data_IF_375337051112
#
_entry.id   IF_375337051112
#
_cell.length_a   1.000
_cell.length_b   1.000
_cell.length_c   1.000
_cell.angle_alpha   90.00
_cell.angle_beta   90.00
_cell.angle_gamma   90.00
#
_symmetry.space_group_name_H-M   'P 1'
#
loop_
_entity.id
_entity.type
_entity.pdbx_description
1 polymer ?
#
# COMPACT_ATOMS: atom_id res chain seq x y z
N UNK A 1 11.19 5.33 -7.16
CA UNK A 1 10.40 4.36 -6.31
C UNK A 1 10.06 3.08 -6.81
N UNK A 2 9.69 2.35 -5.49
CA UNK A 2 8.97 1.00 -6.15
C UNK A 2 7.87 1.29 -6.73
N UNK A 3 7.50 0.47 -7.84
CA UNK A 3 6.10 0.56 -8.87
C UNK A 3 4.82 -0.02 -7.65
N UNK A 4 5.17 -0.57 -6.46
CA UNK A 4 3.92 -1.13 -5.39
C UNK A 4 3.55 -0.17 -5.19
N UNK A 5 4.26 1.00 -4.89
CA UNK A 5 3.85 2.64 -4.12
C UNK A 5 2.39 2.84 -5.02
N UNK A 6 2.71 3.30 -6.09
CA UNK A 6 1.69 3.65 -7.21
C UNK A 6 0.88 2.47 -8.01
N UNK A 7 0.54 1.15 -7.56
CA UNK A 7 0.13 0.11 -8.21
C UNK A 7 -0.85 0.70 -8.76
N UNK A 8 -1.84 1.23 -8.10
CA UNK A 8 -3.31 2.11 -8.11
C UNK A 8 -3.77 3.48 -8.40
N UNK A 9 -2.32 4.36 -8.69
CA UNK A 9 -2.41 5.41 -8.48
C UNK A 9 -1.60 5.45 -9.88
N UNK A 10 -2.86 6.31 -10.55
CA UNK A 10 -2.78 6.91 -11.99
C UNK A 10 -1.62 8.30 -12.61
N UNK A 11 -1.75 8.23 -11.53
CA UNK A 11 -1.01 10.15 -11.35
C UNK A 11 1.02 9.42 -10.81
N UNK A 12 1.07 8.31 -10.45
CA UNK A 12 1.85 8.01 -10.01
C UNK A 12 2.44 9.10 -9.29
N UNK A 13 2.49 9.27 -7.53
CA UNK A 13 2.74 10.65 -6.94
C UNK A 13 3.75 9.61 -6.31
N UNK A 14 3.82 9.16 -5.97
CA UNK A 14 5.69 8.30 -5.13
C UNK A 14 6.67 8.45 -5.98
N UNK A 15 6.10 8.23 -7.70
CA UNK A 15 6.82 8.07 -8.60
C UNK A 15 7.66 9.09 -9.02
N UNK A 16 6.78 10.49 -8.84
CA UNK A 16 6.86 11.68 -9.49
C UNK A 16 6.87 12.70 -8.48
N UNK A 17 5.86 12.92 -8.15
CA UNK A 17 6.01 14.21 -7.17
C UNK A 17 6.78 13.86 -6.05
N UNK A 18 6.81 13.22 -5.45
CA UNK A 18 7.46 13.19 -3.82
C UNK A 18 9.01 12.53 -4.37
N UNK A 19 9.75 12.28 -5.04
CA UNK A 19 11.54 12.93 -5.49
C UNK A 19 11.20 14.37 -5.73
N UNK A 20 10.30 14.84 -6.48
CA UNK A 20 10.16 16.23 -6.81
C UNK A 20 10.32 17.07 -5.67
N UNK A 21 9.25 16.32 -4.73
CA UNK A 21 8.84 17.34 -2.94
C UNK A 21 10.35 17.31 -2.12
N UNK A 22 10.94 15.99 -2.20
CA UNK A 22 12.37 15.72 -1.72
C UNK A 22 13.25 16.74 -1.89
N UNK A 23 13.27 17.86 -3.08
CA UNK A 23 14.42 18.56 -2.76
C UNK A 23 14.24 19.90 -2.60
N UNK A 24 12.98 19.87 -2.03
CA UNK A 24 12.63 21.05 -0.82
C UNK A 24 12.27 20.63 0.47
N UNK A 25 11.79 19.42 0.54
CA UNK A 25 11.12 19.18 1.75
C UNK A 25 12.22 17.63 2.56
N UNK A 26 12.93 18.34 3.27
CA UNK A 26 13.69 17.38 4.28
C UNK A 26 13.01 16.00 4.86
N UNK A 27 12.25 16.24 5.40
CA UNK A 27 11.15 14.95 6.26
C UNK A 27 10.98 13.95 4.50
N UNK A 28 10.45 14.55 3.82
CA UNK A 28 10.76 13.56 2.28
C UNK A 28 11.93 12.75 2.40
N UNK A 29 12.94 13.75 1.70
CA UNK A 29 14.28 13.49 1.71
C UNK A 29 14.80 12.59 2.72
N UNK A 30 14.47 12.57 3.82
CA UNK A 30 15.21 11.76 4.68
C UNK A 30 14.81 10.65 4.89
N UNK A 31 13.18 10.76 4.56
CA UNK A 31 12.67 9.10 4.73
C UNK A 31 13.12 8.38 3.63
N UNK A 32 13.39 8.97 2.51
CA UNK A 32 13.66 8.51 0.98
C UNK A 32 14.99 7.65 0.76
N UNK A 33 16.15 8.43 1.59
CA UNK A 33 16.95 7.42 2.38
C UNK A 33 17.34 6.99 3.50
N UNK A 34 16.49 7.19 4.21
CA UNK A 34 16.56 5.62 5.03
C UNK A 34 15.84 4.59 4.25
N UNK A 35 14.76 4.45 4.09
CA UNK A 35 14.22 3.59 3.29
C UNK A 35 15.24 2.98 1.80
N UNK A 36 15.52 4.03 0.95
CA UNK A 36 16.72 3.66 0.05
C UNK A 36 18.12 2.90 0.81
N UNK A 37 18.83 3.40 1.41
CA UNK A 37 19.90 2.67 2.63
C UNK A 37 19.68 1.62 2.84
N UNK A 38 18.48 1.42 3.52
CA UNK A 38 17.95 0.04 3.91
C UNK A 38 17.90 -1.09 2.80
N UNK A 39 17.52 -0.71 1.66
CA UNK A 39 16.91 -1.77 0.85
C UNK A 39 18.60 -1.92 -0.05
N UNK A 40 19.49 -0.96 -0.09
CA UNK A 40 21.00 -1.24 -0.48
C UNK A 40 21.56 -2.15 0.50
N UNK A 41 21.27 -1.94 1.67
CA UNK A 41 21.80 -2.45 2.81
C UNK A 41 21.61 -4.07 2.46
N UNK A 42 20.32 -4.49 2.49
CA UNK A 42 19.75 -5.83 2.75
C UNK A 42 20.15 -6.64 1.20
N UNK A 43 20.92 -5.80 -0.02
CA UNK A 43 21.42 -6.92 -1.36
C UNK A 43 23.07 -6.87 -0.48
N UNK A 44 23.35 -5.70 -0.30
CA UNK A 44 24.88 -5.96 0.10
C UNK A 44 25.51 -6.42 1.54
N UNK A 45 24.96 -6.58 2.33
CA UNK A 45 25.28 -7.19 3.82
C UNK A 45 26.47 -6.09 4.18
N UNK A 46 25.96 -5.02 4.44
CA UNK A 46 26.68 -3.98 4.66
C UNK A 46 26.03 -3.57 5.72
N UNK A 47 26.97 -2.41 6.60
CA UNK A 47 26.63 -1.50 7.80
C UNK A 47 25.68 -0.86 7.69
N UNK A 48 24.46 -1.13 8.48
CA UNK A 48 23.33 -0.85 8.70
C UNK A 48 23.18 1.08 9.07
N UNK A 49 24.43 1.61 9.89
CA UNK A 49 24.18 2.87 10.42
C UNK A 49 24.03 4.07 9.34
N UNK A 50 23.82 3.83 8.16
CA UNK A 50 23.45 4.72 7.45
C UNK A 50 21.82 5.10 7.45
N UNK A 51 21.36 3.93 7.08
CA UNK A 51 20.05 3.96 7.08
C UNK A 51 19.56 4.04 8.22
N UNK A 52 20.00 3.94 9.63
CA UNK A 52 19.66 4.02 10.58
C UNK A 52 19.87 5.79 11.02
N UNK A 53 20.56 6.17 10.78
CA UNK A 53 20.80 7.53 10.48
C UNK A 53 20.00 8.41 9.83
N UNK A 54 19.69 8.32 8.84
CA UNK A 54 18.95 9.22 7.61
C UNK A 54 17.31 8.82 8.43
N UNK A 55 17.14 7.48 9.18
CA UNK A 55 15.93 6.97 9.62
C UNK A 55 15.88 7.88 11.13
N UNK A 56 16.66 8.45 11.74
CA UNK A 56 16.91 9.05 13.20
C UNK A 56 16.42 10.58 13.15
N UNK A 57 17.25 11.03 11.95
CA UNK A 57 17.13 12.40 11.16
C UNK A 57 15.98 12.80 10.30
N UNK A 58 15.27 11.86 10.03
CA UNK A 58 13.99 12.24 9.94
C UNK A 58 12.95 12.16 10.95
N UNK A 59 12.92 11.76 11.70
CA UNK A 59 12.49 11.50 12.92
C UNK A 59 12.45 13.12 13.82
N UNK A 60 13.75 13.41 14.00
CA UNK A 60 14.04 14.83 14.53
C UNK A 60 13.03 15.76 14.08
N UNK A 61 12.89 15.78 12.58
CA UNK A 61 11.45 16.21 11.64
C UNK A 61 10.69 16.27 11.99
N UNK A 62 9.39 14.74 11.98
CA UNK A 62 8.78 14.04 12.02
C UNK A 62 8.04 14.94 13.81
N UNK A 63 8.98 14.21 14.51
CA UNK A 63 8.22 14.54 16.24
C UNK A 63 7.86 15.96 16.34
N UNK A 64 8.76 16.85 15.99
CA UNK A 64 8.12 18.33 16.55
C UNK A 64 6.52 18.50 15.92
N UNK A 65 6.41 17.80 14.57
CA UNK A 65 5.54 18.53 13.33
C UNK A 65 4.11 17.37 14.13
N UNK A 66 4.13 16.34 14.45
CA UNK A 66 3.22 15.28 15.14
C UNK A 66 2.82 15.44 16.30
N UNK A 67 4.08 16.57 17.31
CA UNK A 67 3.35 17.41 18.35
C UNK A 67 2.64 18.63 18.35
N UNK A 68 2.45 18.90 17.35
CA UNK A 68 2.09 20.12 17.29
C UNK A 68 0.36 20.23 16.74
N UNK A 69 -0.10 21.33 16.14
CA UNK A 69 -1.66 21.52 16.25
C UNK A 69 -1.84 20.64 14.84
N UNK A 70 -2.92 20.01 14.32
CA UNK A 70 -3.31 18.92 13.40
C UNK A 70 -3.36 19.44 12.13
N UNK A 71 -3.52 20.66 11.45
CA UNK A 71 -3.33 21.43 10.85
C UNK A 71 -1.88 21.09 10.00
N UNK A 72 -0.65 20.94 11.35
CA UNK A 72 0.79 21.14 10.41
C UNK A 72 0.94 19.85 9.58
N UNK A 73 0.00 19.01 9.85
CA UNK A 73 0.25 17.67 9.22
C UNK A 73 -0.43 17.64 7.72
N UNK A 74 0.69 17.91 7.02
CA UNK A 74 0.71 18.03 5.32
C UNK A 74 0.44 16.29 4.92
N UNK A 75 -0.04 16.28 3.64
CA UNK A 75 0.35 15.10 3.12
C UNK A 75 1.61 14.90 2.51
N UNK A 76 2.96 15.98 2.68
CA UNK A 76 4.07 15.46 2.42
C UNK A 76 4.42 14.51 3.90
N UNK A 77 3.96 14.67 5.05
CA UNK A 77 4.22 14.09 6.36
C UNK A 77 3.51 12.77 5.94
N UNK A 78 2.47 12.95 5.95
CA UNK A 78 1.69 11.41 5.62
C UNK A 78 2.85 10.75 4.91
N UNK A 79 3.16 10.97 3.91
CA UNK A 79 3.90 10.39 2.48
C UNK A 79 5.27 9.95 3.31
N UNK A 80 5.61 11.35 3.99
CA UNK A 80 6.91 10.43 4.46
C UNK A 80 7.32 9.46 5.90
N UNK A 81 5.74 9.38 6.59
CA UNK A 81 5.78 8.37 7.19
C UNK A 81 4.84 6.79 6.67
N UNK A 82 4.26 7.13 5.61
CA UNK A 82 4.48 6.07 4.86
C UNK A 82 5.71 4.99 4.09
N UNK A 83 6.56 6.02 4.03
CA UNK A 83 7.63 5.58 3.34
C UNK A 83 8.47 5.06 4.62
N UNK A 84 8.31 5.63 5.83
CA UNK A 84 9.32 5.07 6.78
C UNK A 84 8.44 3.73 7.11
N UNK A 85 7.36 3.63 7.13
CA UNK A 85 6.78 2.44 7.17
C UNK A 85 7.45 1.26 6.24
N UNK A 86 7.27 0.82 5.21
CA UNK A 86 8.02 0.57 3.95
C UNK A 86 9.44 0.02 4.37
N UNK A 87 9.78 1.13 5.16
CA UNK A 87 11.56 0.63 5.70
C UNK A 87 11.60 -0.12 7.02
N UNK A 88 10.62 -0.02 7.72
CA UNK A 88 10.56 -1.29 8.78
C UNK A 88 9.75 -2.13 8.58
N UNK A 89 9.06 -2.83 7.55
CA UNK A 89 9.31 -3.41 6.76
C UNK A 89 10.14 -4.62 5.99
N UNK A 90 11.25 -3.76 5.95
CA UNK A 90 12.01 -4.06 5.28
C UNK A 90 13.48 -4.85 6.66
N UNK A 91 12.54 -4.83 7.91
CA UNK A 91 13.49 -5.13 9.03
C UNK A 91 13.35 -6.28 9.63
N UNK A 92 13.96 -6.74 10.26
CA UNK A 92 13.88 -8.48 10.80
C UNK A 92 12.95 -8.66 11.87
N UNK A 93 13.32 -7.33 12.62
CA UNK A 93 11.47 -6.92 13.75
C UNK A 93 10.70 -5.96 13.38
N UNK A 94 9.56 -6.08 12.38
CA UNK A 94 8.64 -4.98 12.22
C UNK A 94 8.24 -4.81 13.73
N UNK A 95 8.22 -3.75 14.23
CA UNK A 95 7.96 -3.37 15.03
C UNK A 95 6.29 -2.00 15.29
N UNK A 96 6.19 -2.13 13.82
CA UNK A 96 4.94 -1.82 13.75
C UNK A 96 4.53 -0.44 14.17
N UNK A 97 5.63 1.06 14.43
CA UNK A 97 5.91 2.06 15.20
C UNK A 97 5.60 3.06 13.64
N UNK A 98 5.86 2.50 12.45
CA UNK A 98 5.37 3.57 11.63
C UNK A 98 4.07 3.79 10.79
N UNK A 99 3.35 2.17 11.41
CA UNK A 99 2.35 1.45 11.00
C UNK A 99 1.04 2.54 11.71
N UNK A 100 1.50 2.36 13.25
CA UNK A 100 0.50 3.33 13.97
C UNK A 100 0.38 4.34 14.17
N UNK A 101 1.52 4.70 13.35
CA UNK A 101 2.04 6.61 13.10
C UNK A 101 0.57 6.79 11.85
N UNK A 102 0.76 6.49 10.99
CA UNK A 102 -0.15 6.58 10.01
C UNK A 102 -1.47 6.24 10.04
N UNK A 103 -1.79 5.08 10.52
CA UNK A 103 -3.42 4.71 11.13
C UNK A 103 -3.45 5.65 11.84
N UNK A 104 -2.73 6.12 13.03
CA UNK A 104 -3.75 7.51 13.92
C UNK A 104 -3.53 8.90 12.97
N UNK A 105 -2.88 9.01 12.13
CA UNK A 105 -2.78 10.12 11.13
C UNK A 105 -4.04 10.10 10.38
N UNK A 106 -4.08 9.05 9.73
CA UNK A 106 -5.50 8.62 8.50
C UNK A 106 -6.74 8.49 9.46
N UNK A 107 -6.50 7.97 10.49
CA UNK A 107 -8.13 8.10 11.52
C UNK A 107 -8.01 9.75 12.38
N UNK A 108 -7.18 10.39 12.03
CA UNK A 108 -7.20 11.58 12.52
C UNK A 108 -7.94 12.73 11.72
N UNK A 109 -7.34 12.87 10.55
CA UNK A 109 -7.56 13.85 9.61
C UNK A 109 -8.15 13.09 8.33
N UNK A 110 -9.15 13.72 8.12
CA UNK A 110 -10.54 13.41 7.27
C UNK A 110 -10.11 13.76 5.61
N UNK A 111 -9.48 14.30 5.34
CA UNK A 111 -9.33 14.96 3.93
C UNK A 111 -8.57 14.05 3.24
N UNK A 112 -7.12 13.36 3.88
CA UNK A 112 -6.69 12.87 2.93
C UNK A 112 -7.12 11.27 2.01
N UNK A 113 -8.07 10.76 2.94
CA UNK A 113 -8.51 9.75 1.75
C UNK A 113 -9.78 10.18 0.81
N UNK A 114 -9.80 11.05 0.48
CA UNK A 114 -10.76 11.84 -0.59
C UNK A 114 -10.61 13.23 -0.89
N UNK A 115 -8.79 13.96 -1.05
CA UNK A 115 -8.70 14.96 -1.26
C UNK A 115 -8.55 15.23 -2.99
N UNK A 116 -7.95 13.87 -3.13
CA UNK A 116 -6.99 13.54 -4.36
C UNK A 116 -5.42 13.97 -3.86
N UNK A 117 -4.70 14.15 -4.58
CA UNK A 117 -3.08 14.48 -5.01
C UNK A 117 -2.72 13.50 -4.00
N UNK A 118 -1.05 13.79 -3.41
CA UNK A 118 -0.35 12.84 -2.84
C UNK A 118 -0.68 12.62 -1.76
N UNK A 119 -1.82 13.31 -1.10
CA UNK A 119 -2.49 13.03 0.52
C UNK A 119 -3.66 11.18 0.46
N UNK A 120 -4.01 11.55 -0.79
CA UNK A 120 -5.32 10.43 -1.27
C UNK A 120 -3.96 9.34 -1.97
N UNK A 121 -2.94 9.78 -2.68
CA UNK A 121 -2.24 8.37 -3.10
C UNK A 121 -1.74 7.36 -1.44
N UNK A 122 -1.05 8.89 -0.84
CA UNK A 122 -0.35 8.30 0.74
C UNK A 122 -1.20 7.30 1.17
N UNK A 123 -3.14 7.82 1.36
CA UNK A 123 -3.60 7.40 2.18
C UNK A 123 -4.05 5.58 1.70
N UNK A 124 -3.96 5.57 0.08
CA UNK A 124 -4.35 4.43 -0.14
C UNK A 124 -2.98 3.34 -0.48
N UNK A 125 -2.36 4.24 -0.39
CA UNK A 125 -0.51 3.38 0.41
C UNK A 125 -0.29 3.07 1.61
N UNK A 126 -0.65 3.57 2.58
CA UNK A 126 -0.75 2.91 4.02
C UNK A 126 -2.32 1.79 4.21
N UNK A 127 -3.45 2.23 3.68
CA UNK A 127 -4.40 1.09 3.75
C UNK A 127 -4.09 -0.28 3.05
N UNK A 128 -2.88 -0.29 2.21
CA UNK A 128 -2.69 -1.73 1.48
C UNK A 128 -1.40 -2.26 2.58
N UNK A 129 -0.51 -1.16 3.58
CA UNK A 129 0.85 -1.54 4.70
C UNK A 129 -0.18 -2.29 5.55
N UNK A 130 -1.61 -1.75 6.02
CA UNK A 130 -2.69 -2.36 6.68
C UNK A 130 -2.95 -3.15 6.66
N UNK A 131 -3.01 -3.46 5.80
CA UNK A 131 -3.86 -4.53 5.00
C UNK A 131 -3.01 -6.17 5.11
N UNK A 132 -2.12 -6.06 4.66
CA UNK A 132 -0.40 -6.50 4.72
C UNK A 132 -0.78 -7.18 6.12
N UNK A 133 -0.63 -6.32 7.35
CA UNK A 133 -0.67 -6.44 8.52
C UNK A 133 -1.31 -7.08 8.93
N UNK A 134 -2.83 -7.05 8.74
CA UNK A 134 -3.96 -7.40 9.20
C UNK A 134 -3.90 -9.29 8.55
N UNK A 135 -3.59 -9.24 7.49
CA UNK A 135 -3.20 -10.73 6.93
C UNK A 135 -2.23 -11.72 7.47
N UNK A 136 -0.91 -10.53 7.79
CA UNK A 136 0.31 -11.75 8.21
C UNK A 136 -0.11 -11.90 9.92
N UNK A 137 -0.62 -10.94 10.05
CA UNK A 137 -0.75 -11.48 11.71
C UNK A 137 -2.14 -11.62 12.39
N UNK A 138 -2.89 -11.49 11.55
CA UNK A 138 -4.28 -12.25 11.41
C UNK A 138 -5.12 -11.75 12.57
N UNK A 139 -4.98 -10.16 12.84
CA UNK A 139 -5.70 -9.19 13.52
C UNK A 139 -6.60 -8.15 12.50
N UNK A 140 -7.27 -7.80 12.90
CA UNK A 140 -8.80 -6.85 12.54
C UNK A 140 -7.59 -5.83 11.65
N UNK A 141 -8.08 -5.14 10.61
CA UNK A 141 -8.00 -3.97 10.32
C UNK A 141 -7.85 -3.01 11.32
N UNK A 142 -6.77 -1.96 11.21
CA UNK A 142 -7.22 -0.79 12.12
C UNK A 142 -8.05 0.79 11.39
N UNK A 143 -7.36 1.19 10.15
CA UNK A 143 -7.77 2.03 9.36
C UNK A 143 -9.14 1.84 9.36
N UNK A 144 -9.60 3.13 9.36
CA UNK A 144 -11.13 3.77 9.45
C UNK A 144 -11.59 4.18 7.90
N UNK A 145 -11.97 3.12 7.32
CA UNK A 145 -12.61 2.87 5.92
C UNK A 145 -13.59 3.82 5.72
N UNK A 146 -14.31 4.45 6.40
CA UNK A 146 -15.12 5.79 6.46
C UNK A 146 -14.43 7.07 5.73
N UNK A 147 -12.74 7.01 5.74
CA UNK A 147 -12.02 8.28 5.73
C UNK A 147 -11.94 8.00 4.04
N UNK A 148 -12.49 7.16 3.41
CA UNK A 148 -12.13 7.35 1.63
C UNK A 148 -13.46 6.80 1.51
N UNK A 149 -14.48 7.28 1.77
CA UNK A 149 -15.94 6.92 1.61
C UNK A 149 -16.50 8.24 0.52
N UNK A 150 -15.88 9.53 0.53
CA UNK A 150 -15.60 10.15 -0.84
C UNK A 150 -14.45 10.69 -1.45
N UNK A 151 -13.78 9.04 -1.82
CA UNK A 151 -12.88 9.40 -2.70
C UNK A 151 -13.07 9.18 -4.20
N UNK A 152 -13.02 9.94 -4.90
CA UNK A 152 -13.26 9.43 -6.55
C UNK A 152 -12.88 8.49 -7.41
N UNK A 153 -12.32 7.31 -6.50
CA UNK A 153 -11.96 6.23 -6.63
C UNK A 153 -13.47 5.11 -6.98
N UNK A 154 -14.37 5.64 -6.17
CA UNK A 154 -15.71 5.42 -6.39
C UNK A 154 -16.95 5.48 -7.34
N UNK A 155 -16.85 6.67 -8.35
CA UNK A 155 -16.99 7.31 -9.33
C UNK A 155 -16.21 7.40 -10.54
N UNK A 156 -15.37 7.10 -10.79
CA UNK A 156 -14.28 6.71 -12.26
C UNK A 156 -14.59 5.42 -12.78
N UNK A 157 -14.47 5.09 -14.07
CA UNK A 157 -14.51 3.67 -14.28
C UNK A 157 -13.18 3.08 -15.17
N UNK A 158 -12.49 4.00 -14.75
CA UNK A 158 -10.88 3.67 -15.37
C UNK A 158 -10.38 2.17 -14.55
N UNK A 159 -9.08 1.59 -14.85
CA UNK A 159 -8.75 0.57 -14.66
C UNK A 159 -8.33 0.55 -13.22
N UNK A 160 -7.66 1.87 -12.80
CA UNK A 160 -6.86 2.42 -11.48
C UNK A 160 -8.13 2.19 -10.20
N UNK A 161 -9.18 2.34 -10.75
CA UNK A 161 -10.25 2.77 -9.96
C UNK A 161 -10.96 1.51 -9.66
N UNK A 162 -11.19 0.54 -10.32
CA UNK A 162 -11.47 -0.46 -10.61
C UNK A 162 -10.71 -1.44 -9.57
N UNK A 163 -9.30 -1.71 -9.82
CA UNK A 163 -8.45 -1.83 -8.76
C UNK A 163 -8.74 -1.86 -7.30
N UNK A 164 -8.74 -0.64 -6.83
CA UNK A 164 -8.81 0.28 -5.75
C UNK A 164 -10.21 0.04 -4.93
N UNK A 165 -10.95 -0.38 -6.15
CA UNK A 165 -12.55 -0.72 -5.38
C UNK A 165 -12.33 -2.01 -5.00
N UNK A 166 -11.36 -3.52 -5.55
CA UNK A 166 -11.09 -4.40 -4.65
C UNK A 166 -10.35 -4.77 -3.42
N UNK A 167 -9.03 -3.47 -3.52
CA UNK A 167 -8.86 -3.23 -2.31
C UNK A 167 -9.35 -2.99 -1.51
N UNK A 168 -10.51 -2.26 -1.68
CA UNK A 168 -11.11 -1.62 -0.88
C UNK A 168 -12.19 -2.63 -0.12
N UNK A 169 -12.53 -3.69 -1.19
CA UNK A 169 -13.24 -4.92 -0.71
C UNK A 169 -13.05 -5.50 0.65
N UNK A 170 -11.76 -5.99 -0.14
CA UNK A 170 -10.74 -6.54 0.83
C UNK A 170 -10.11 -6.07 2.11
N UNK A 171 -10.07 -4.90 2.20
CA UNK A 171 -10.27 -3.88 3.92
C UNK A 171 -11.33 -4.58 4.19
N UNK A 172 -12.68 -4.26 3.81
CA UNK A 172 -13.46 -4.52 4.46
C UNK A 172 -14.05 -5.56 4.78
N UNK A 173 -13.58 -7.02 4.23
CA UNK A 173 -13.44 -8.20 5.04
C UNK A 173 -12.72 -8.39 6.27
N UNK A 174 -11.57 -7.81 5.92
CA UNK A 174 -10.36 -7.68 7.16
C UNK A 174 -10.61 -6.72 8.37
N UNK A 175 -11.38 -5.80 7.94
CA UNK A 175 -12.67 -5.26 9.45
C UNK A 175 -13.54 -6.36 10.17
N UNK A 176 -13.60 -7.28 9.72
CA UNK A 176 -14.37 -8.21 9.92
C UNK A 176 -13.99 -9.77 10.56
N UNK A 177 -12.74 -10.80 9.42
CA UNK A 177 -12.40 -12.06 9.63
C UNK A 177 -11.90 -11.88 10.61
N UNK A 178 -10.65 -11.23 11.88
CA UNK A 178 -10.47 -11.39 12.84
C UNK A 178 -10.72 -10.72 14.01
N UNK A 179 -12.16 -10.88 14.02
CA UNK A 179 -12.39 -10.17 15.24
C UNK A 179 -12.95 -11.25 15.89
N UNK A 180 -12.56 -11.97 16.77
CA UNK A 180 -12.92 -13.41 17.27
C UNK A 180 -13.46 -13.23 19.03
N UNK A 181 -13.60 -11.91 19.31
CA UNK A 181 -14.23 -11.55 20.34
C UNK A 181 -15.80 -11.20 20.14
N UNK A 182 -15.94 -10.71 18.92
CA UNK A 182 -17.42 -10.70 18.47
C UNK A 182 -18.09 -11.67 17.68
N UNK A 183 -19.23 -11.99 18.10
CA UNK A 183 -20.21 -12.42 17.33
C UNK A 183 -20.24 -12.07 15.96
N UNK A 184 -19.58 -12.45 15.31
CA UNK A 184 -19.48 -12.11 13.48
C UNK A 184 -21.01 -12.11 12.76
N UNK A 185 -20.92 -11.03 12.49
CA UNK A 185 -22.70 -10.30 12.05
C UNK A 185 -22.62 -10.86 10.52
N UNK A 186 -23.64 -12.24 10.79
CA UNK A 186 -23.26 -12.50 8.91
C UNK A 186 -23.85 -11.95 8.09
N UNK A 187 -24.71 -11.59 8.35
CA UNK A 187 -25.08 -10.21 7.28
C UNK A 187 -24.54 -9.45 7.02
N UNK A 188 -23.39 -9.05 7.91
CA UNK A 188 -22.37 -8.29 7.01
C UNK A 188 -21.25 -8.53 5.88
N UNK A 189 -21.10 -9.91 6.47
CA UNK A 189 -20.08 -10.58 5.40
C UNK A 189 -21.24 -10.93 4.32
N UNK A 190 -22.27 -11.19 4.13
CA UNK A 190 -23.29 -11.45 3.09
C UNK A 190 -23.07 -10.54 2.36
N UNK A 191 -23.38 -9.36 2.93
CA UNK A 191 -23.66 -7.97 2.34
C UNK A 191 -22.32 -7.82 1.26
N UNK A 192 -20.83 -7.72 1.75
CA UNK A 192 -20.02 -7.57 1.36
C UNK A 192 -19.65 -8.72 0.48
N UNK A 193 -19.94 -10.12 0.75
CA UNK A 193 -20.02 -10.66 -0.37
C UNK A 193 -21.03 -10.50 -2.08
N UNK A 194 -22.02 -10.07 -1.78
CA UNK A 194 -22.73 -9.67 -2.50
C UNK A 194 -22.01 -8.01 -3.41
N UNK A 195 -21.17 -7.30 -2.93
CA UNK A 195 -20.69 -6.14 -2.96
C UNK A 195 -19.57 -6.91 -4.16
N UNK A 196 -18.76 -7.88 -3.60
CA UNK A 196 -17.88 -8.16 -4.15
C UNK A 196 -18.17 -9.21 -5.23
N UNK A 197 -19.18 -9.93 -5.52
CA UNK A 197 -19.89 -10.37 -6.66
C UNK A 197 -19.93 -9.25 -7.94
N UNK A 198 -20.58 -8.21 -7.57
CA UNK A 198 -21.16 -7.01 -7.94
C UNK A 198 -19.87 -6.56 -8.67
N UNK A 199 -18.44 -6.22 -7.79
CA UNK A 199 -17.66 -6.09 -8.38
C UNK A 199 -17.48 -6.78 -9.63
N UNK A 200 -17.01 -8.06 -9.76
CA UNK A 200 -16.50 -9.09 -10.21
C UNK A 200 -17.61 -9.21 -12.00
N UNK A 201 -18.58 -9.51 -11.39
CA UNK A 201 -19.89 -9.52 -12.99
C UNK A 201 -19.62 -8.05 -13.67
N UNK A 202 -19.04 -6.71 -12.88
CA UNK A 202 -19.05 -5.64 -13.98
C UNK A 202 -18.07 -4.90 -14.40
N UNK A 203 -16.67 -5.48 -13.67
CA UNK A 203 -15.67 -5.07 -13.99
C UNK A 203 -15.06 -5.52 -14.97
N UNK A 204 -14.39 -4.26 -15.94
CA UNK A 204 -13.88 -3.83 -17.23
C UNK A 204 -13.37 -5.06 -18.17
N UNK A 205 -13.49 -5.36 -19.21
CA UNK A 205 -12.90 -6.37 -19.74
C UNK A 205 -11.33 -6.58 -20.04
N UNK A 206 -10.69 -5.26 -19.63
CA UNK A 206 -9.22 -4.90 -19.49
C UNK A 206 -8.49 -6.14 -18.15
N UNK A 207 -9.42 -6.50 -17.04
CA UNK A 207 -9.43 -7.26 -16.32
C UNK A 207 -9.42 -8.90 -16.72
N UNK A 208 -9.42 -9.02 -18.25
CA UNK A 208 -9.41 -10.53 -18.18
C UNK A 208 -7.99 -10.68 -19.17
N UNK A 209 -7.49 -12.04 -18.20
CA UNK A 209 -5.89 -12.70 -19.09
C UNK A 209 -5.93 -12.12 -20.67
N UNK A 210 -4.61 -11.77 -20.95
CA UNK A 210 -4.37 -12.18 -22.39
C UNK A 210 -4.06 -13.35 -22.75
N UNK A 211 -3.41 -13.90 -21.74
CA UNK A 211 -3.10 -15.26 -21.89
C UNK A 211 -3.19 -15.91 -20.19
N UNK A 212 -3.72 -17.21 -20.29
CA UNK A 212 -3.98 -17.87 -19.18
C UNK A 212 -3.58 -19.28 -19.52
N UNK A 213 -2.60 -19.85 -18.74
CA UNK A 213 -1.54 -20.92 -18.66
C UNK A 213 -2.07 -21.61 -17.40
N UNK A 214 -3.28 -22.71 -17.55
CA UNK A 214 -2.93 -23.24 -16.58
C UNK A 214 -2.18 -24.35 -15.77
N UNK A 215 -1.43 -24.50 -14.47
CA UNK A 215 -1.05 -25.05 -13.42
C UNK A 215 -0.56 -26.64 -13.73
N UNK A 216 0.45 -27.13 -13.75
CA UNK A 216 0.52 -28.43 -14.95
C UNK A 216 2.03 -29.10 -13.66
N UNK A 217 0.95 -30.58 -13.32
CA UNK A 217 2.76 -31.46 -12.71
C UNK A 217 3.72 -31.99 -13.81
N UNK A 218 3.34 -31.98 -15.06
CA UNK A 218 4.10 -32.46 -15.80
C UNK A 218 5.02 -31.69 -16.23
N UNK A 219 5.10 -30.41 -15.99
CA UNK A 219 6.17 -28.96 -16.47
C UNK A 219 6.41 -28.39 -15.15
N UNK A 220 6.12 -29.27 -14.55
CA UNK A 220 6.77 -28.72 -12.85
C UNK A 220 6.16 -26.61 -12.90
N UNK A 221 5.35 -27.15 -13.60
CA UNK A 221 3.98 -26.00 -13.18
C UNK A 221 3.25 -25.41 -12.17
N UNK A 222 3.89 -25.10 -10.87
CA UNK A 222 2.87 -25.48 -9.46
C UNK A 222 1.91 -24.29 -9.54
N UNK A 223 2.37 -22.88 -10.15
CA UNK A 223 0.91 -22.28 -10.41
C UNK A 223 0.43 -21.61 -12.15
N UNK A 224 -0.66 -21.26 -12.01
CA UNK A 224 -1.02 -20.94 -13.35
C UNK A 224 -0.10 -19.66 -13.57
N UNK A 225 0.01 -19.49 -15.18
CA UNK A 225 0.70 -18.46 -15.68
C UNK A 225 -0.41 -17.76 -16.19
N UNK A 226 -0.77 -16.14 -15.71
CA UNK A 226 -1.58 -15.44 -15.90
C UNK A 226 -1.19 -13.85 -16.39
N UNK A 227 -0.79 -13.91 -17.72
CA UNK A 227 -0.74 -12.61 -18.12
C UNK A 227 -1.73 -11.67 -18.33
N UNK A 228 -2.19 -10.57 -17.84
CA UNK A 228 -2.65 -9.18 -17.69
C UNK A 228 -1.75 -7.87 -18.46
N UNK A 229 -2.80 -6.94 -18.78
CA UNK A 229 -2.47 -5.88 -19.74
C UNK A 229 -1.89 -5.21 -18.74
N UNK A 230 -2.26 -4.77 -17.41
CA UNK A 230 -1.29 -3.59 -16.88
C UNK A 230 -1.13 -4.44 -15.34
N UNK A 231 -0.27 -3.89 -14.77
CA UNK A 231 0.22 -4.83 -13.16
C UNK A 231 -1.09 -4.01 -12.81
N UNK A 232 -1.75 -3.51 -12.77
CA UNK A 232 -2.99 -3.00 -11.75
C UNK A 232 -3.98 -3.90 -11.77
N UNK A 233 -4.12 -4.47 -13.05
CA UNK A 233 -4.86 -6.16 -13.05
C UNK A 233 -4.63 -7.07 -12.30
N UNK A 234 -3.06 -7.36 -12.08
CA UNK A 234 -3.27 -8.80 -11.35
C UNK A 234 -1.19 -8.79 -11.81
N UNK A 235 -0.50 -9.31 -10.87
CA UNK A 235 0.81 -9.29 -11.03
C UNK A 235 0.63 -10.75 -10.93
N UNK A 236 1.16 -12.14 -12.19
CA UNK A 236 1.76 -13.14 -12.32
C UNK A 236 3.09 -13.21 -12.10
N UNK A 237 3.81 -13.28 -10.89
CA UNK A 237 5.10 -13.55 -11.43
C UNK A 237 5.49 -14.29 -12.38
N UNK A 238 5.62 -14.44 -13.43
CA UNK A 238 6.86 -15.51 -14.54
C UNK A 238 7.47 -14.97 -15.29
N UNK A 239 8.57 -15.48 -14.45
CA UNK A 239 10.26 -15.30 -14.89
C UNK A 239 10.57 -13.75 -15.25
N UNK A 240 11.49 -13.68 -14.48
CA UNK A 240 12.50 -13.20 -14.61
C UNK A 240 13.16 -13.52 -15.65
N UNK A 241 13.83 -12.84 -16.38
CA UNK A 241 14.67 -13.37 -18.05
C UNK A 241 15.39 -14.01 -17.44
N UNK A 242 15.42 -15.31 -17.49
CA UNK A 242 16.38 -16.04 -17.85
C UNK A 242 17.20 -15.77 -19.16
N UNK A 243 18.48 -15.12 -18.48
CA UNK A 243 19.73 -14.24 -19.63
C UNK A 243 20.09 -16.33 -19.97
N UNK A 244 19.94 -16.51 -21.57
CA UNK A 244 21.09 -17.46 -22.07
C UNK A 244 22.40 -17.58 -21.52
N UNK A 245 23.16 -17.96 -20.09
CA UNK A 245 24.33 -18.62 -20.46
C UNK A 245 24.89 -19.42 -21.62
N UNK A 246 25.32 -18.36 -22.37
CA UNK A 246 26.64 -19.07 -23.13
C UNK A 246 27.65 -19.83 -22.53
#
# INVERSE_FOLDING_TARGET
>A
MALWADITDPQRHFEIEVPLRALEEPVLRYAIFAFSSRHIDRQRQKDISEALQYHNHCLQLLIPVLSGPRDSITDTVLAAVAILRQHEEMDCEDHQFHLTGTTQILNTISSFGSSGGLGEAAAWLCLREDIYISLISQRPLQTDLHRFSNSNVFSREDDFAWASRMVFLLAKVLKHAFNYDRTVNHSILEDIGKEIEKWNTRKPSTFQPIQYVPRSSEVHRRFPGVWMLLPVHGRSPTQVFASPTN
#
